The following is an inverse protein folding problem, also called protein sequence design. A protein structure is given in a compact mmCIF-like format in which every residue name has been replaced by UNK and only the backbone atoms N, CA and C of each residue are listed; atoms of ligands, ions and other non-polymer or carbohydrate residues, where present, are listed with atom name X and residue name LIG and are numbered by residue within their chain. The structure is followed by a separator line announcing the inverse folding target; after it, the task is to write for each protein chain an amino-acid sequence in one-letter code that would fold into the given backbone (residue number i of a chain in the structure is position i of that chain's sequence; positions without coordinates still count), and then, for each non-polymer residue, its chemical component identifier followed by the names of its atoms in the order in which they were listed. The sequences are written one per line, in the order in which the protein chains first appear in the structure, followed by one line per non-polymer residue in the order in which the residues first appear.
data_IF_545213234027
#
_entry.id   IF_545213234027
#
_cell.length_a   1.000
_cell.length_b   1.000
_cell.length_c   1.000
_cell.angle_alpha   90.00
_cell.angle_beta   90.00
_cell.angle_gamma   90.00
#
_symmetry.space_group_name_H-M   'P 1'
#
loop_
_entity.id
_entity.type
_entity.pdbx_description
1 polymer ?
#
# COMPACT_ATOMS: atom_id res chain seq x y z
N UNK A 1 -4.58 26.20 -60.17
CA UNK A 1 -3.52 24.77 -60.10
C UNK A 1 -3.36 24.55 -58.69
N UNK A 2 -3.95 23.92 -58.17
CA UNK A 2 -4.72 22.70 -58.14
C UNK A 2 -3.26 21.29 -58.21
N UNK A 3 -3.31 20.43 -57.35
CA UNK A 3 -2.50 19.20 -57.42
C UNK A 3 -1.43 18.92 -56.49
N UNK A 4 -1.87 18.34 -54.76
CA UNK A 4 -2.13 17.01 -54.42
C UNK A 4 -1.07 15.88 -54.66
N UNK A 5 -1.37 15.26 -53.68
CA UNK A 5 -0.49 13.63 -52.85
C UNK A 5 0.48 13.69 -52.33
N UNK A 6 0.90 12.71 -51.36
CA UNK A 6 0.18 11.65 -50.49
C UNK A 6 0.90 11.53 -49.38
N UNK A 7 -0.06 11.13 -48.11
CA UNK A 7 0.35 10.47 -46.91
C UNK A 7 1.76 9.24 -47.33
N UNK A 8 2.12 9.17 -46.20
CA UNK A 8 2.18 7.97 -45.27
C UNK A 8 2.96 8.04 -44.23
N UNK A 9 2.09 6.80 -43.01
CA UNK A 9 2.06 6.81 -42.14
C UNK A 9 3.49 6.59 -41.04
N UNK A 10 4.18 6.38 -40.15
CA UNK A 10 4.23 5.60 -38.80
C UNK A 10 3.37 6.10 -37.77
N UNK A 11 2.84 5.91 -36.92
CA UNK A 11 2.32 5.59 -35.74
C UNK A 11 3.19 4.92 -34.85
N UNK A 12 3.55 5.51 -33.37
CA UNK A 12 3.79 4.33 -32.63
C UNK A 12 3.66 5.17 -31.06
N UNK A 13 2.87 4.87 -30.46
CA UNK A 13 2.56 5.00 -29.08
C UNK A 13 2.98 6.56 -28.18
N UNK A 14 1.60 6.80 -27.79
CA UNK A 14 1.35 7.81 -26.52
C UNK A 14 2.08 6.47 -25.55
N UNK A 15 3.27 7.19 -25.08
CA UNK A 15 2.86 6.95 -23.45
C UNK A 15 3.31 7.74 -22.76
N UNK A 16 1.74 7.89 -22.00
CA UNK A 16 1.50 8.50 -21.13
C UNK A 16 2.53 8.77 -19.59
N UNK A 17 3.03 9.17 -20.06
CA UNK A 17 4.21 9.25 -18.93
C UNK A 17 3.46 9.76 -17.90
N UNK A 18 2.42 9.54 -17.23
CA UNK A 18 1.91 10.10 -15.49
C UNK A 18 2.65 9.36 -14.63
N UNK A 19 3.65 10.20 -14.81
CA UNK A 19 4.78 9.40 -13.26
C UNK A 19 4.03 10.27 -12.58
N UNK A 20 3.44 9.10 -12.03
CA UNK A 20 2.38 9.61 -10.26
C UNK A 20 3.69 10.63 -9.09
N UNK A 21 3.25 11.39 -9.23
CA UNK A 21 3.65 12.35 -8.01
C UNK A 21 4.11 11.95 -6.87
N UNK A 22 4.92 11.45 -6.28
CA UNK A 22 5.13 11.13 -4.89
C UNK A 22 5.29 11.97 -3.80
N UNK A 23 5.70 12.88 -4.49
CA UNK A 23 6.14 14.25 -3.49
C UNK A 23 4.83 15.41 -3.56
N UNK A 24 3.22 14.84 -4.17
CA UNK A 24 2.54 15.77 -3.54
C UNK A 24 1.35 14.75 -2.76
N UNK A 25 1.94 14.25 -1.72
CA UNK A 25 1.24 13.47 -0.63
C UNK A 25 1.33 13.63 0.51
N UNK A 26 2.05 15.13 0.78
CA UNK A 26 2.88 15.23 1.96
C UNK A 26 1.96 15.92 3.44
N UNK A 27 0.40 15.37 3.26
CA UNK A 27 -0.59 16.15 4.12
C UNK A 27 -1.68 15.36 4.74
N UNK A 28 -1.26 13.86 5.00
CA UNK A 28 -1.75 13.22 5.66
C UNK A 28 -1.88 11.95 5.78
N UNK A 29 -0.21 12.41 6.98
CA UNK A 29 0.60 11.21 7.49
C UNK A 29 0.02 9.98 8.51
N UNK A 30 -1.15 10.08 8.84
CA UNK A 30 -1.36 9.08 9.58
C UNK A 30 -2.51 7.94 8.66
N UNK A 31 -2.26 6.59 8.64
CA UNK A 31 -3.53 5.69 8.20
C UNK A 31 -4.76 5.65 9.80
N UNK A 32 -5.86 6.33 9.31
CA UNK A 32 -6.92 5.85 10.00
C UNK A 32 -7.33 4.46 10.70
N UNK A 33 -7.59 4.96 12.03
CA UNK A 33 -7.68 3.30 12.40
C UNK A 33 -8.86 2.47 11.63
N UNK A 34 -9.66 2.86 11.51
CA UNK A 34 -10.70 2.31 10.17
C UNK A 34 -10.25 1.43 9.34
N UNK A 35 -8.76 2.32 8.64
CA UNK A 35 -8.64 1.64 7.72
C UNK A 35 -7.35 0.49 7.92
N UNK A 36 -6.75 0.64 9.08
CA UNK A 36 -5.52 -0.37 9.22
C UNK A 36 -6.84 -1.73 10.30
N UNK A 37 -8.05 -1.33 10.47
CA UNK A 37 -8.76 -1.99 11.23
C UNK A 37 -9.26 -3.35 9.67
N UNK A 38 -9.54 -2.46 8.50
CA UNK A 38 -9.93 -2.63 7.46
C UNK A 38 -8.96 -3.99 6.85
N UNK A 39 -7.78 -3.47 6.51
CA UNK A 39 -6.62 -3.92 6.51
C UNK A 39 -6.40 -5.40 6.85
N UNK A 40 -6.52 -5.14 8.48
CA UNK A 40 -6.11 -6.55 9.63
C UNK A 40 -6.97 -7.18 9.11
N UNK A 41 -8.21 -7.04 8.59
CA UNK A 41 -9.07 -8.45 7.99
C UNK A 41 -9.11 -8.95 7.43
N UNK A 42 -8.75 -8.05 6.22
CA UNK A 42 -8.27 -8.48 4.47
C UNK A 42 -6.59 -9.41 4.78
N UNK A 43 -5.86 -8.99 5.24
CA UNK A 43 -4.45 -9.54 5.39
C UNK A 43 -4.61 -11.09 5.59
N UNK A 44 -5.62 -11.55 6.33
CA UNK A 44 -6.22 -12.68 6.54
C UNK A 44 -4.82 -13.80 7.66
N UNK A 45 -3.99 -14.72 6.83
CA UNK A 45 -3.32 -15.54 7.00
C UNK A 45 -1.70 -15.01 6.46
N UNK A 46 -1.82 -14.20 5.56
CA UNK A 46 -0.30 -13.58 5.28
C UNK A 46 0.68 -12.74 5.97
N UNK A 47 -0.25 -11.96 7.10
CA UNK A 47 -0.09 -11.70 8.64
C UNK A 47 1.46 -11.65 8.84
N UNK A 48 2.02 -12.69 8.88
CA UNK A 48 3.34 -13.13 9.43
C UNK A 48 4.29 -12.43 8.37
N UNK A 49 3.83 -13.28 6.93
CA UNK A 49 4.83 -12.87 5.68
C UNK A 49 5.06 -11.15 5.76
N UNK A 50 3.78 -10.32 5.77
CA UNK A 50 4.30 -8.83 5.68
C UNK A 50 4.24 -8.57 6.79
N UNK A 51 4.14 -8.88 8.38
CA UNK A 51 5.54 -8.71 9.44
C UNK A 51 6.77 -9.21 9.18
N UNK A 52 7.19 -9.96 8.72
CA UNK A 52 8.20 -10.38 8.44
C UNK A 52 9.59 -8.95 7.32
N UNK A 53 8.66 -8.34 6.27
CA UNK A 53 8.76 -7.81 5.70
C UNK A 53 9.05 -6.14 6.23
N UNK A 54 7.46 -5.64 7.66
CA UNK A 54 7.98 -4.49 7.83
C UNK A 54 8.78 -4.55 9.46
N UNK A 55 9.43 -5.71 8.91
CA UNK A 55 10.80 -5.79 10.30
C UNK A 55 10.93 -6.29 11.35
N UNK A 56 9.50 -6.94 11.44
CA UNK A 56 9.51 -7.94 12.66
C UNK A 56 10.17 -9.26 13.06
N UNK A 57 10.87 -9.32 14.45
CA UNK A 57 11.53 -10.55 14.41
C UNK A 57 10.47 -11.51 14.54
N UNK A 58 10.81 -12.88 14.19
CA UNK A 58 9.76 -14.13 14.35
C UNK A 58 9.62 -14.38 15.86
N UNK A 59 10.36 -13.84 16.63
CA UNK A 59 9.59 -13.95 18.28
C UNK A 59 8.82 -12.97 18.20
N UNK A 60 8.71 -11.70 17.89
CA UNK A 60 7.41 -11.19 17.79
C UNK A 60 6.47 -11.45 17.60
N UNK A 61 6.27 -12.06 16.38
CA UNK A 61 5.37 -12.72 15.46
C UNK A 61 4.48 -13.52 16.22
N UNK A 62 5.63 -14.69 16.67
CA UNK A 62 4.59 -15.83 17.57
C UNK A 62 4.46 -15.43 18.88
N UNK A 63 5.14 -14.04 19.75
CA UNK A 63 4.32 -13.89 21.23
C UNK A 63 2.78 -13.18 20.78
N UNK A 64 2.85 -12.21 19.27
CA UNK A 64 1.66 -11.65 19.12
C UNK A 64 0.04 -12.95 18.38
N UNK A 65 0.94 -14.25 18.08
CA UNK A 65 -0.22 -15.22 18.09
C UNK A 65 0.03 -15.83 18.89
N UNK A 66 0.53 -15.92 19.94
CA UNK A 66 0.18 -16.29 21.76
C UNK A 66 -0.61 -15.85 22.45
N UNK A 67 -0.64 -14.42 22.26
CA UNK A 67 -1.21 -13.14 23.14
C UNK A 67 -3.03 -13.16 22.41
N UNK A 68 -2.88 -13.65 21.08
CA UNK A 68 -4.05 -12.99 20.50
C UNK A 68 -4.25 -14.64 19.43
N UNK A 69 -4.42 -15.95 19.94
CA UNK A 69 -4.33 -16.84 19.19
C UNK A 69 -6.08 -17.56 18.58
N UNK A 70 -6.91 -16.37 19.32
CA UNK A 70 -8.69 -16.59 18.88
C UNK A 70 -8.98 -15.43 18.25
N UNK A 71 -8.13 -14.57 18.11
CA UNK A 71 -8.57 -12.93 18.03
C UNK A 71 -6.94 -12.74 16.51
N UNK A 72 -7.62 -13.48 15.40
CA UNK A 72 -6.61 -13.52 14.14
C UNK A 72 -6.84 -11.59 13.55
N UNK A 73 -8.04 -11.04 13.08
CA UNK A 73 -8.23 -9.39 12.95
C UNK A 73 -7.52 -9.54 13.74
N UNK A 74 -7.35 -8.90 15.54
CA UNK A 74 -6.96 -8.14 16.53
C UNK A 74 -5.66 -8.02 16.84
N UNK A 75 -5.01 -9.58 16.37
CA UNK A 75 -3.37 -9.43 15.93
C UNK A 75 -3.36 -8.69 15.03
N UNK A 76 -3.55 -9.06 13.59
CA UNK A 76 -3.33 -8.41 12.43
C UNK A 76 -3.57 -7.09 12.78
N UNK A 77 -4.37 -6.41 13.16
CA UNK A 77 -4.73 -5.13 13.65
C UNK A 77 -3.64 -4.38 14.90
N UNK A 78 -3.32 -4.94 15.70
CA UNK A 78 -2.31 -4.98 16.62
C UNK A 78 -0.42 -4.42 16.13
N UNK A 79 -0.45 -5.39 15.39
CA UNK A 79 0.69 -5.67 14.04
C UNK A 79 1.58 -4.33 13.09
N UNK A 80 -0.10 -4.38 12.88
CA UNK A 80 -0.35 -3.15 11.84
C UNK A 80 -0.32 -1.80 12.24
N UNK A 81 -0.77 -1.22 13.90
CA UNK A 81 -0.96 0.17 14.73
C UNK A 81 0.09 -0.47 14.60
N UNK A 82 1.17 -1.25 15.50
CA UNK A 82 2.64 -0.46 15.91
C UNK A 82 3.59 -0.47 15.02
N UNK A 83 3.49 -0.99 13.98
CA UNK A 83 4.27 -0.61 12.68
C UNK A 83 3.98 0.83 12.09
N UNK A 84 2.82 0.88 11.86
CA UNK A 84 2.35 2.62 11.93
C UNK A 84 2.99 3.58 12.99
N UNK A 85 2.54 2.83 13.78
CA UNK A 85 3.43 4.23 15.22
C UNK A 85 4.84 4.69 15.20
N UNK A 86 5.57 2.98 14.69
CA UNK A 86 7.09 3.23 14.77
C UNK A 86 7.53 4.20 13.67
N UNK A 87 6.38 3.92 12.44
CA UNK A 87 7.04 4.37 11.16
C UNK A 87 6.60 6.01 10.77
N UNK A 88 5.44 6.40 11.86
CA UNK A 88 5.36 7.66 11.71
C UNK A 88 6.57 8.42 12.19
N UNK A 89 6.74 7.88 13.66
CA UNK A 89 7.96 8.29 14.46
C UNK A 89 9.61 8.43 13.67
N UNK A 90 9.69 7.63 12.52
CA UNK A 90 10.27 7.88 12.01
C UNK A 90 10.26 8.58 10.28
N UNK A 91 8.97 9.58 10.43
CA UNK A 91 9.09 10.28 9.08
C UNK A 91 8.96 9.59 7.82
N UNK A 92 8.46 8.52 8.19
CA UNK A 92 8.77 7.25 6.79
C UNK A 92 6.79 7.53 6.29
N UNK A 93 6.66 8.03 4.52
CA UNK A 93 5.37 8.00 4.00
C UNK A 93 4.88 6.44 4.33
N UNK A 94 4.35 6.36 5.62
CA UNK A 94 3.55 5.18 5.93
C UNK A 94 2.83 4.21 4.95
N UNK A 95 1.90 4.99 4.83
CA UNK A 95 0.82 5.23 3.49
C UNK A 95 1.65 4.12 2.14
N UNK A 96 2.59 4.85 1.55
CA UNK A 96 2.78 4.78 0.72
C UNK A 96 4.15 2.95 0.24
N UNK A 97 4.77 3.03 1.92
CA UNK A 97 5.34 1.87 2.13
C UNK A 97 4.40 0.93 2.32
N UNK A 98 3.37 0.70 3.52
CA UNK A 98 2.20 -0.12 3.40
C UNK A 98 1.93 -0.41 2.11
N UNK A 99 1.76 0.31 0.97
CA UNK A 99 0.91 0.27 -0.42
C UNK A 99 2.05 -0.61 -0.76
N UNK A 100 3.17 -0.11 -1.03
CA UNK A 100 4.22 -0.89 -1.55
C UNK A 100 4.63 -2.68 -0.99
N UNK A 101 4.56 -2.88 -0.09
CA UNK A 101 4.63 -3.91 0.58
C UNK A 101 3.87 -4.54 -0.26
N UNK A 102 2.39 -4.12 0.04
CA UNK A 102 1.13 -5.05 -0.10
C UNK A 102 1.40 -5.32 -1.27
N UNK A 103 1.49 -4.33 -2.23
CA UNK A 103 1.64 -4.73 -3.75
C UNK A 103 2.68 -5.82 -3.95
N UNK A 104 3.80 -5.92 -3.35
CA UNK A 104 4.74 -6.87 -3.26
C UNK A 104 4.23 -8.25 -3.00
N UNK A 105 3.57 -8.48 -2.17
CA UNK A 105 2.88 -9.56 -1.73
C UNK A 105 1.82 -10.32 -2.71
N UNK A 106 1.54 -9.59 -3.89
CA UNK A 106 0.16 -9.72 -4.39
C UNK A 106 -1.33 -9.76 -3.84
N UNK A 107 -0.96 -8.69 -2.70
CA UNK A 107 -2.15 -8.32 -2.02
C UNK A 107 -2.63 -6.27 -2.61
N UNK A 108 -2.76 -6.87 -3.99
CA UNK A 108 -2.86 -5.20 -4.91
C UNK A 108 -4.43 -4.76 -4.73
N UNK A 109 -5.45 -5.62 -4.31
CA UNK A 109 -6.19 -5.13 -4.13
C UNK A 109 -6.32 -4.59 -2.47
N UNK A 110 -5.71 -4.64 -1.72
CA UNK A 110 -5.55 -3.81 -0.53
C UNK A 110 -4.45 -2.60 -0.39
N UNK A 111 -3.44 -2.47 -1.32
CA UNK A 111 -2.82 -1.83 -1.41
C UNK A 111 -3.49 -0.40 -2.61
N UNK A 112 -4.24 -0.95 -3.42
CA UNK A 112 -5.62 0.07 -4.15
C UNK A 112 -6.05 0.81 -2.62
N UNK A 113 -6.98 -0.07 -1.54
CA UNK A 113 -7.41 0.65 -0.88
C UNK A 113 -6.60 1.98 -0.29
N UNK A 114 -5.29 1.66 -0.24
CA UNK A 114 -4.84 2.67 0.61
C UNK A 114 -4.13 3.46 -0.35
N UNK A 115 -4.07 3.48 -2.06
CA UNK A 115 -4.14 4.73 -3.03
C UNK A 115 -5.42 5.26 -3.24
N UNK A 116 -6.29 4.53 -3.04
CA UNK A 116 -7.59 5.62 -3.87
C UNK A 116 -8.29 7.01 -3.42
N UNK A 117 -7.73 7.31 -1.93
CA UNK A 117 -8.21 8.27 -1.71
C UNK A 117 -7.78 9.80 -2.04
N UNK A 118 -7.16 9.84 -3.67
CA UNK A 118 -7.16 10.95 -4.48
C UNK A 118 -8.04 11.21 -5.59
N UNK A 119 -9.42 10.24 -5.42
CA UNK A 119 -10.13 10.46 -6.61
C UNK A 119 -11.42 11.06 -6.28
N UNK A 120 -11.55 11.61 -5.83
CA UNK A 120 -12.77 12.12 -4.82
C UNK A 120 -12.18 13.68 -4.11
N UNK A 121 -12.07 14.82 -4.82
CA UNK A 121 -12.67 16.01 -4.51
C UNK A 121 -12.26 16.88 -6.10
#
# INVERSE_FOLDING_TARGET
VSMADTNNQLSESDTHNDAFDYNKLEQSAEIPEKEILSLAKKIGHEWQTLGIQLGYESATLNHLEEVYPSQPMWRNFVLLQQWCDVASRLHLNVRQYLAHLLFQNHLTHLADTLCTDYKSN
#
